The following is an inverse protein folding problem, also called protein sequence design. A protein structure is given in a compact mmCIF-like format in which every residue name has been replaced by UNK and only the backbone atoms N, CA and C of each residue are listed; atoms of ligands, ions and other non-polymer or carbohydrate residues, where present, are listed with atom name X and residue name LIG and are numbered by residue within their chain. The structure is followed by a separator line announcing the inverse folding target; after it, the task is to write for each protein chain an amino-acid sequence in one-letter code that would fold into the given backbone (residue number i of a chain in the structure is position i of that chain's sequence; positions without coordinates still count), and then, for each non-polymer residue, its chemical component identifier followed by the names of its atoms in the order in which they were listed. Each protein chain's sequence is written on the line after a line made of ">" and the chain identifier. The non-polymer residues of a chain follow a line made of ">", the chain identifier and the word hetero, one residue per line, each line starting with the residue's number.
data_IF_735460505456
#
_entry.id   IF_735460505456
#
_cell.length_a   1.000
_cell.length_b   1.000
_cell.length_c   1.000
_cell.angle_alpha   90.00
_cell.angle_beta   90.00
_cell.angle_gamma   90.00
#
_symmetry.space_group_name_H-M   'P 1'
#
loop_
_entity.id
_entity.type
_entity.pdbx_description
1 polymer ?
#
# COMPACT_ATOMS: atom_id res chain seq x y z
N UNK A 1 -11.59 6.51 36.28
CA UNK A 1 -10.80 5.45 35.58
C UNK A 1 -11.05 6.09 34.19
N UNK A 2 -10.18 6.97 33.91
CA UNK A 2 -10.24 7.71 32.50
C UNK A 2 -8.52 7.46 32.29
N UNK A 3 -7.88 7.30 33.00
CA UNK A 3 -6.05 7.58 31.95
C UNK A 3 -5.47 6.03 31.10
N UNK A 4 -6.64 5.61 31.25
CA UNK A 4 -5.72 4.69 29.79
C UNK A 4 -6.72 4.50 28.65
N UNK A 5 -7.35 4.70 28.38
CA UNK A 5 -8.09 4.44 26.89
C UNK A 5 -7.43 6.26 26.45
N UNK A 6 -6.51 7.25 26.72
CA UNK A 6 -6.45 8.32 25.82
C UNK A 6 -4.85 7.62 25.34
N UNK A 7 -3.82 7.28 25.68
CA UNK A 7 -2.43 6.21 25.94
C UNK A 7 -3.00 5.12 24.73
N UNK A 8 -3.94 4.56 24.82
CA UNK A 8 -4.51 3.42 24.11
C UNK A 8 -4.83 3.85 22.58
N UNK A 9 -5.51 4.77 22.58
CA UNK A 9 -6.05 5.54 21.63
C UNK A 9 -4.89 6.11 20.93
N UNK A 10 -3.57 6.66 21.27
CA UNK A 10 -2.65 7.44 21.00
C UNK A 10 -1.60 6.02 20.04
N UNK A 11 -2.02 5.59 20.76
CA UNK A 11 -0.82 3.96 20.42
C UNK A 11 -1.78 3.39 19.54
N UNK A 12 -3.24 3.41 19.20
CA UNK A 12 -3.68 3.04 18.17
C UNK A 12 -3.40 3.85 16.60
N UNK A 13 -4.06 5.08 16.79
CA UNK A 13 -3.26 5.75 15.40
C UNK A 13 -2.04 5.95 15.62
N UNK A 14 -0.70 5.80 15.75
CA UNK A 14 0.43 5.64 15.52
C UNK A 14 0.26 4.17 14.96
N UNK A 15 0.11 2.98 15.41
CA UNK A 15 0.11 2.04 14.39
C UNK A 15 -0.57 1.66 13.44
N UNK A 16 -1.65 2.15 13.37
CA UNK A 16 -2.52 2.56 11.99
C UNK A 16 -1.55 3.57 11.31
N UNK A 17 -1.00 4.46 11.42
CA UNK A 17 0.23 5.76 11.03
C UNK A 17 1.17 4.61 9.91
N UNK A 18 1.71 3.78 11.14
CA UNK A 18 3.24 2.82 10.44
C UNK A 18 2.43 1.72 9.73
N UNK A 19 1.36 0.92 10.08
CA UNK A 19 0.64 -0.01 9.33
C UNK A 19 0.46 0.94 7.61
N UNK A 20 -0.11 1.49 7.78
CA UNK A 20 0.12 2.66 6.33
C UNK A 20 1.21 3.05 5.86
N UNK A 21 1.98 3.14 6.32
CA UNK A 21 3.37 3.32 5.65
C UNK A 21 4.24 2.35 5.60
N UNK A 22 3.70 0.90 6.25
CA UNK A 22 4.58 -0.28 5.68
C UNK A 22 4.47 -0.32 4.11
N UNK A 23 5.79 -0.82 3.64
CA UNK A 23 6.15 -0.57 1.91
C UNK A 23 5.50 -1.79 1.40
N UNK A 24 4.99 -3.13 1.79
CA UNK A 24 4.38 -3.93 1.05
C UNK A 24 2.77 -3.40 1.18
N UNK A 25 2.47 -3.09 2.09
CA UNK A 25 1.12 -2.82 2.30
C UNK A 25 0.86 -1.30 1.52
N UNK A 26 1.76 -0.59 1.18
CA UNK A 26 1.29 0.72 0.02
C UNK A 26 1.37 0.46 -1.08
N UNK A 27 2.58 -0.54 -1.88
CA UNK A 27 2.96 -1.67 -3.04
C UNK A 27 1.27 -2.54 -3.45
N UNK A 28 0.52 -3.03 -2.51
CA UNK A 28 -0.33 -3.89 -2.79
C UNK A 28 -1.72 -3.08 -2.82
N UNK A 29 -1.79 -1.61 -1.92
CA UNK A 29 -2.65 -0.55 -2.10
C UNK A 29 -3.01 -0.44 -3.66
N UNK A 30 -1.44 0.37 -4.00
CA UNK A 30 -1.31 0.65 -5.17
C UNK A 30 -1.35 0.48 -6.57
N UNK A 31 -0.67 -1.03 -6.33
CA UNK A 31 -0.58 -1.84 -7.63
C UNK A 31 -1.65 -3.17 -7.51
N UNK A 32 -2.44 -3.29 -8.41
CA UNK A 32 -3.46 -4.68 -8.40
C UNK A 32 -3.60 -5.14 -9.60
N UNK A 33 -3.88 -6.58 -10.12
CA UNK A 33 -4.22 -7.20 -11.31
C UNK A 33 -5.95 -7.47 -10.84
N UNK A 34 -6.34 -6.79 -12.08
CA UNK A 34 -7.62 -7.62 -12.08
C UNK A 34 -8.55 -7.92 -13.70
N UNK A 35 -9.20 -8.73 -14.10
CA UNK A 35 -9.80 -8.54 -14.86
C UNK A 35 -9.12 -8.74 -16.47
N UNK A 36 -8.19 -8.67 -16.17
CA UNK A 36 -6.78 -8.62 -17.38
C UNK A 36 -6.07 -7.44 -17.56
N UNK A 37 -6.25 -6.63 -16.56
CA UNK A 37 -6.07 -4.88 -16.05
C UNK A 37 -5.13 -5.05 -14.78
N UNK A 38 -4.01 -4.46 -15.18
CA UNK A 38 -2.98 -3.86 -14.22
C UNK A 38 -3.19 -2.26 -13.74
N UNK A 39 -3.68 -2.63 -12.44
CA UNK A 39 -4.26 -1.46 -11.88
C UNK A 39 -3.05 -0.98 -11.46
N UNK A 40 -2.82 0.51 -11.49
CA UNK A 40 -1.89 1.46 -10.66
C UNK A 40 -1.78 2.89 -10.51
N UNK A 41 -2.59 3.00 -9.27
CA UNK A 41 -3.35 3.54 -8.79
C UNK A 41 -4.77 4.09 -9.72
N UNK A 42 -4.60 5.55 -10.35
CA UNK A 42 -5.85 5.84 -11.15
C UNK A 42 -5.65 5.04 -12.63
N UNK A 43 -4.43 4.84 -12.66
CA UNK A 43 -3.87 4.28 -14.13
C UNK A 43 -3.98 2.63 -14.53
N UNK A 44 -4.99 2.12 -15.27
CA UNK A 44 -5.14 0.91 -15.63
C UNK A 44 -5.00 0.68 -17.11
N UNK A 45 -4.40 0.03 -17.22
CA UNK A 45 -3.52 -0.96 -18.59
C UNK A 45 -3.80 -2.52 -18.69
N UNK A 46 -4.21 -2.46 -19.81
CA UNK A 46 -4.86 -3.93 -20.38
C UNK A 46 -3.52 -4.73 -20.39
N UNK A 47 -3.53 -6.13 -19.87
CA UNK A 47 -2.05 -7.12 -19.98
C UNK A 47 -1.32 -7.04 -21.46
N UNK A 48 -2.58 -7.22 -22.64
CA UNK A 48 -2.69 -7.49 -23.56
C UNK A 48 -1.49 -6.57 -24.18
N UNK A 49 -1.50 -5.29 -23.92
CA UNK A 49 -0.80 -4.23 -24.36
C UNK A 49 0.50 -4.26 -23.87
N UNK A 50 1.10 -4.75 -22.25
CA UNK A 50 2.01 -5.37 -22.09
C UNK A 50 3.00 -6.21 -22.82
N UNK A 51 3.87 -5.80 -23.36
CA UNK A 51 4.63 -6.64 -23.82
C UNK A 51 5.89 -7.18 -22.99
N UNK A 52 6.07 -6.20 -21.86
CA UNK A 52 7.44 -6.52 -21.17
C UNK A 52 7.00 -5.94 -19.53
N UNK A 53 7.07 -6.37 -18.84
CA UNK A 53 7.60 -5.44 -17.35
C UNK A 53 8.65 -5.58 -16.72
N UNK A 54 9.04 -4.66 -15.87
CA UNK A 54 10.22 -4.59 -15.40
C UNK A 54 10.13 -3.53 -14.06
N UNK A 55 10.81 -4.32 -12.95
CA UNK A 55 10.73 -4.39 -11.64
C UNK A 55 12.30 -3.65 -11.49
N UNK A 56 12.30 -2.33 -10.80
CA UNK A 56 13.19 -1.28 -10.68
C UNK A 56 12.81 -0.98 -9.60
N UNK A 57 13.54 -1.21 -8.18
CA UNK A 57 13.51 -1.11 -7.00
C UNK A 57 15.19 -0.49 -6.36
N UNK A 58 14.39 0.52 -5.55
CA UNK A 58 15.82 1.50 -5.21
C UNK A 58 15.38 1.91 -4.03
N UNK A 59 16.22 2.10 -2.90
CA UNK A 59 16.06 2.67 -1.70
C UNK A 59 16.13 1.95 -0.49
N UNK A 60 15.89 2.71 0.67
CA UNK A 60 15.64 2.03 2.45
C UNK A 60 14.68 1.20 2.62
N UNK A 61 14.06 1.04 1.44
CA UNK A 61 12.18 1.01 2.04
C UNK A 61 12.02 0.00 2.59
#
# INVERSE_FOLDING_TARGET
>A
VEANTRGEHARAIFNAGLAAAEPGLCVHRALSIADDVLQCGTLHLPLDSISRLRVIGAGKA
#
